data_IF_710474083107
#
_entry.id   IF_710474083107
#
_cell.length_a   1.000
_cell.length_b   1.000
_cell.length_c   1.000
_cell.angle_alpha   90.00
_cell.angle_beta   90.00
_cell.angle_gamma   90.00
#
_symmetry.space_group_name_H-M   'P 1'
#
loop_
_entity.id
_entity.type
_entity.pdbx_description
1 polymer ?
#
# COMPACT_ATOMS: atom_id res chain seq x y z
N UNK A 1 -19.92 21.10 -12.70
CA UNK A 1 -19.16 20.04 -12.00
C UNK A 1 -19.81 18.46 -13.26
N UNK A 2 -19.06 18.58 -14.47
CA UNK A 2 -19.26 17.14 -14.81
C UNK A 2 -18.83 15.75 -14.19
N UNK A 3 -19.78 15.15 -13.91
CA UNK A 3 -20.01 13.41 -13.55
C UNK A 3 -19.15 13.00 -14.98
N UNK A 4 -17.89 13.13 -14.95
CA UNK A 4 -17.02 12.10 -15.71
C UNK A 4 -17.83 10.59 -15.40
N UNK A 5 -18.25 10.46 -16.26
CA UNK A 5 -19.41 8.54 -15.89
C UNK A 5 -17.85 7.75 -16.54
N UNK A 6 -17.46 7.17 -15.08
CA UNK A 6 -16.88 6.30 -15.37
C UNK A 6 -16.63 5.01 -16.26
N UNK A 7 -15.63 5.26 -17.16
CA UNK A 7 -15.70 4.41 -18.50
C UNK A 7 -14.70 3.80 -18.06
N UNK A 8 -14.90 2.50 -18.17
CA UNK A 8 -14.06 1.62 -17.88
C UNK A 8 -13.18 1.32 -19.06
N UNK A 9 -11.93 1.74 -18.66
CA UNK A 9 -10.98 1.95 -19.76
C UNK A 9 -10.11 0.36 -19.54
N UNK A 10 -10.55 -0.34 -20.42
CA UNK A 10 -9.90 -1.86 -21.14
C UNK A 10 -8.47 -1.87 -20.83
N UNK A 11 -7.91 -0.51 -21.20
CA UNK A 11 -6.43 -0.92 -20.96
C UNK A 11 -5.79 -1.12 -19.74
N UNK A 12 -6.69 -0.78 -18.81
CA UNK A 12 -6.44 -0.57 -16.96
C UNK A 12 -6.41 -2.27 -16.70
N UNK A 13 -7.28 -3.20 -17.00
CA UNK A 13 -7.26 -4.66 -17.06
C UNK A 13 -5.80 -5.24 -16.80
N UNK A 14 -5.23 -5.40 -17.87
CA UNK A 14 -3.71 -5.54 -18.28
C UNK A 14 -2.58 -5.52 -16.37
N UNK A 15 -2.70 -4.32 -16.25
CA UNK A 15 -1.60 -3.58 -14.92
C UNK A 15 -2.39 -4.00 -13.81
N UNK A 16 -4.29 -4.25 -14.03
CA UNK A 16 -5.00 -4.87 -12.53
C UNK A 16 -4.33 -6.09 -12.66
N UNK A 17 -4.57 -7.21 -13.90
CA UNK A 17 -3.89 -8.16 -13.60
C UNK A 17 -2.66 -8.69 -13.37
N UNK A 18 -1.64 -7.82 -13.41
CA UNK A 18 -0.43 -7.67 -13.32
C UNK A 18 -0.23 -7.47 -11.27
N UNK A 19 -0.78 -6.84 -10.97
CA UNK A 19 -1.05 -6.69 -9.30
C UNK A 19 -1.45 -8.06 -8.52
N UNK A 20 -2.18 -8.39 -9.53
CA UNK A 20 -2.49 -10.04 -8.79
C UNK A 20 -1.35 -11.14 -8.61
N UNK A 21 -0.09 -11.19 -8.68
CA UNK A 21 0.54 -11.65 -8.49
C UNK A 21 1.70 -10.93 -7.26
N UNK A 22 1.69 -9.91 -7.46
CA UNK A 22 2.14 -8.75 -6.18
C UNK A 22 1.66 -9.29 -4.69
N UNK A 23 0.09 -8.85 -5.09
CA UNK A 23 -0.75 -9.34 -4.18
C UNK A 23 -0.70 -10.60 -3.40
N UNK A 24 0.02 -11.70 -4.77
CA UNK A 24 -0.22 -12.82 -4.17
C UNK A 24 1.02 -13.39 -3.72
N UNK A 25 2.29 -12.89 -3.53
CA UNK A 25 3.42 -13.09 -3.29
C UNK A 25 3.53 -12.42 -1.64
N UNK A 26 2.39 -10.99 -1.65
CA UNK A 26 2.45 -10.49 -0.36
C UNK A 26 1.44 -11.25 0.80
N UNK A 27 0.62 -12.31 0.32
CA UNK A 27 0.08 -13.28 0.91
C UNK A 27 0.58 -14.22 1.58
N UNK A 28 1.30 -15.51 0.33
CA UNK A 28 1.96 -16.33 0.22
C UNK A 28 3.36 -16.29 -0.28
N UNK A 29 3.90 -15.93 0.43
CA UNK A 29 5.67 -15.76 -0.21
C UNK A 29 6.20 -16.63 -0.54
N UNK A 30 5.99 -17.71 0.41
CA UNK A 30 6.58 -18.93 0.29
C UNK A 30 6.20 -19.71 -0.65
N UNK A 31 4.80 -19.95 -1.22
CA UNK A 31 4.18 -20.83 -2.18
C UNK A 31 4.54 -19.89 -3.48
N UNK A 32 4.53 -18.76 -3.33
CA UNK A 32 4.99 -18.06 -4.63
C UNK A 32 6.14 -18.15 -4.88
N UNK A 33 7.08 -18.47 -3.78
CA UNK A 33 9.01 -18.35 -4.02
C UNK A 33 8.93 -19.61 -4.86
N UNK A 34 8.38 -20.86 -4.27
CA UNK A 34 8.47 -22.23 -4.79
C UNK A 34 7.97 -22.10 -6.14
N UNK A 35 6.50 -21.96 -6.50
CA UNK A 35 5.99 -21.67 -8.07
C UNK A 35 6.73 -21.21 -8.81
N UNK A 36 7.29 -20.31 -8.36
CA UNK A 36 8.55 -19.45 -9.30
C UNK A 36 9.96 -20.06 -9.55
N UNK A 37 10.70 -20.58 -8.42
CA UNK A 37 11.78 -21.65 -8.72
C UNK A 37 11.10 -22.64 -9.85
N UNK A 38 10.09 -23.55 -9.37
CA UNK A 38 9.55 -24.64 -10.22
C UNK A 38 9.25 -24.35 -11.53
N UNK A 39 8.96 -23.11 -11.86
CA UNK A 39 8.77 -22.49 -13.33
C UNK A 39 10.40 -21.84 -13.79
N UNK A 40 11.10 -21.53 -12.93
CA UNK A 40 12.12 -20.97 -13.69
C UNK A 40 13.47 -21.95 -13.98
N UNK A 41 12.98 -23.18 -12.93
CA UNK A 41 14.45 -24.23 -13.35
C UNK A 41 15.89 -23.65 -12.60
N UNK A 42 15.79 -23.14 -11.95
CA UNK A 42 16.83 -21.92 -11.06
C UNK A 42 17.69 -23.22 -9.97
N UNK A 43 18.65 -23.11 -10.44
CA UNK A 43 19.26 -23.65 -8.93
C UNK A 43 19.69 -22.49 -7.88
N UNK A 44 19.45 -23.04 -6.44
CA UNK A 44 19.51 -22.45 -5.23
C UNK A 44 20.97 -21.70 -5.10
N UNK A 45 21.38 -20.96 -5.78
CA UNK A 45 22.20 -19.35 -5.26
C UNK A 45 21.68 -18.84 -4.26
N UNK A 46 22.38 -18.53 -2.70
CA UNK A 46 22.11 -17.81 -2.01
C UNK A 46 21.72 -15.98 -2.98
N UNK A 47 21.34 -15.98 -3.66
CA UNK A 47 20.86 -14.55 -3.88
C UNK A 47 19.94 -13.72 -2.70
N UNK A 48 20.22 -12.27 -3.14
CA UNK A 48 19.23 -11.26 -2.65
C UNK A 48 17.94 -11.33 -2.65
N UNK A 49 17.45 -12.06 -3.84
CA UNK A 49 16.23 -11.91 -4.20
C UNK A 49 15.83 -13.45 -3.29
N UNK A 50 16.23 -14.21 -3.11
CA UNK A 50 16.09 -15.22 -2.41
C UNK A 50 14.86 -14.82 -0.61
N UNK A 51 15.58 -13.64 -0.29
CA UNK A 51 15.39 -13.16 1.24
C UNK A 51 14.13 -12.72 1.04
N UNK A 52 12.85 -12.98 1.55
CA UNK A 52 11.65 -12.63 1.39
C UNK A 52 11.33 -11.25 1.83
N UNK A 53 12.18 -10.93 2.93
CA UNK A 53 12.49 -9.59 3.83
C UNK A 53 12.63 -8.32 2.44
N UNK A 54 13.93 -8.75 1.73
CA UNK A 54 14.39 -7.90 0.68
C UNK A 54 13.20 -7.45 -0.32
N UNK A 55 12.21 -8.47 -0.74
CA UNK A 55 11.00 -8.75 -1.68
C UNK A 55 9.59 -7.25 -1.02
N UNK A 56 9.68 -8.10 0.22
CA UNK A 56 8.97 -7.07 1.05
C UNK A 56 9.10 -5.88 1.08
N UNK A 57 10.90 -5.39 1.69
CA UNK A 57 10.98 -4.27 1.73
C UNK A 57 10.53 -3.28 0.29
N UNK A 58 11.45 -4.26 -0.76
CA UNK A 58 11.15 -3.62 -2.57
C UNK A 58 9.72 -3.19 -2.71
N UNK A 59 8.85 -3.94 -2.53
CA UNK A 59 7.18 -4.12 -2.85
C UNK A 59 6.89 -2.92 -2.00
N UNK A 60 6.81 -3.19 -0.70
CA UNK A 60 6.47 -1.47 0.26
C UNK A 60 6.75 -0.34 -0.67
N UNK A 61 8.71 -0.25 -0.80
CA UNK A 61 9.02 0.73 -1.23
C UNK A 61 8.31 1.45 -2.74
N UNK A 62 8.02 0.38 -3.57
CA UNK A 62 7.72 0.84 -4.84
C UNK A 62 6.04 0.99 -4.87
N UNK A 63 4.89 0.53 -3.46
CA UNK A 63 3.62 0.64 -3.78
C UNK A 63 3.55 1.89 -3.29
N UNK A 64 4.59 2.66 -2.28
CA UNK A 64 4.87 3.46 -1.58
C UNK A 64 5.06 5.00 -2.56
N UNK A 65 6.20 4.45 -3.53
CA UNK A 65 6.46 5.33 -4.30
C UNK A 65 5.27 5.73 -5.31
N UNK A 66 4.43 4.41 -5.85
CA UNK A 66 3.52 4.50 -6.86
C UNK A 66 2.61 5.64 -6.58
N UNK A 67 2.03 5.41 -5.06
CA UNK A 67 1.29 6.30 -4.45
C UNK A 67 1.38 7.76 -4.28
N UNK A 68 2.92 8.29 -4.01
CA UNK A 68 3.61 9.36 -4.34
C UNK A 68 2.95 9.76 -5.82
N UNK A 69 3.32 9.67 -6.75
CA UNK A 69 3.18 9.69 -8.55
C UNK A 69 2.03 9.78 -8.70
N UNK A 70 1.37 9.44 -7.99
CA UNK A 70 -0.58 9.40 -8.69
C UNK A 70 -1.18 10.25 -8.02
N UNK A 71 -0.47 10.30 -6.28
CA UNK A 71 -1.35 11.91 -5.71
C UNK A 71 -0.44 12.85 -6.23
N UNK A 72 0.61 13.20 -6.97
CA UNK A 72 1.41 14.04 -7.91
C UNK A 72 0.63 14.67 -8.95
N UNK A 73 0.10 13.65 -9.54
CA UNK A 73 -0.62 13.45 -10.90
C UNK A 73 -2.13 13.97 -10.50
N UNK A 74 -3.04 13.52 -9.40
CA UNK A 74 -3.96 14.21 -9.20
C UNK A 74 -4.06 15.99 -8.35
N UNK A 75 -2.80 16.31 -8.86
CA UNK A 75 -2.58 18.02 -8.56
C UNK A 75 -2.44 17.85 -6.71
N UNK A 76 -2.09 17.12 -6.07
CA UNK A 76 -1.61 17.34 -4.95
C UNK A 76 -0.81 17.82 -4.06
N UNK A 77 -0.32 18.22 -3.44
CA UNK A 77 0.75 19.45 -2.95
C UNK A 77 1.87 18.22 -2.44
N UNK A 78 3.14 18.51 -2.84
CA UNK A 78 4.48 17.85 -2.27
C UNK A 78 4.28 16.79 -0.95
N UNK A 79 3.88 18.06 -0.22
CA UNK A 79 3.76 17.16 1.62
C UNK A 79 2.91 16.14 1.95
N UNK A 80 1.54 16.48 1.15
CA UNK A 80 0.35 15.19 0.91
C UNK A 80 0.50 14.87 0.50
N UNK A 81 1.18 14.96 -0.49
CA UNK A 81 1.76 13.05 -1.91
C UNK A 81 2.94 12.32 -0.47
N UNK A 82 3.76 12.88 -0.22
CA UNK A 82 4.72 12.39 0.47
C UNK A 82 4.19 11.36 1.56
N UNK A 83 3.00 12.36 2.19
CA UNK A 83 2.83 11.87 3.47
C UNK A 83 1.82 10.16 3.23
N UNK A 84 1.25 10.72 2.09
CA UNK A 84 0.27 9.50 2.07
C UNK A 84 1.13 8.34 1.57
N UNK A 85 1.65 8.69 0.47
CA UNK A 85 3.04 7.46 0.24
C UNK A 85 3.41 6.99 1.23
N UNK A 86 3.94 7.54 2.24
CA UNK A 86 4.63 6.92 3.59
C UNK A 86 3.98 6.04 4.04
N UNK A 87 2.36 6.54 4.06
CA UNK A 87 1.78 5.49 5.09
C UNK A 87 1.34 4.52 4.45
N UNK A 88 1.35 4.39 3.21
CA UNK A 88 0.94 3.30 2.03
C UNK A 88 1.79 2.33 2.41
N UNK A 89 3.84 2.86 2.63
CA UNK A 89 4.52 1.83 2.61
C UNK A 89 4.40 1.40 3.70
N UNK A 90 4.11 1.80 4.95
CA UNK A 90 3.91 1.18 6.15
C UNK A 90 3.06 0.42 6.17
N UNK A 91 2.04 0.74 6.07
CA UNK A 91 0.90 -0.49 5.38
C UNK A 91 1.11 -1.71 4.73
N UNK A 92 1.74 -1.38 3.47
CA UNK A 92 2.50 -2.09 2.69
C UNK A 92 3.87 -3.16 3.67
N UNK A 93 4.61 -2.16 4.43
CA UNK A 93 5.62 -3.56 4.79
C UNK A 93 4.49 -4.15 5.53
N UNK A 94 3.31 -3.77 6.81
CA UNK A 94 2.67 -4.89 7.38
C UNK A 94 1.91 -5.93 6.33
N UNK A 95 1.33 -5.69 5.47
CA UNK A 95 0.95 -6.50 4.28
C UNK A 95 1.20 -7.80 4.06
N UNK A 96 2.63 -6.97 3.66
CA UNK A 96 3.73 -8.11 3.08
C UNK A 96 5.02 -8.33 4.08
N UNK A 97 4.60 -8.55 5.51
CA UNK A 97 5.14 -9.21 6.30
C UNK A 97 5.45 -10.69 5.89
N UNK A 98 6.70 -11.27 6.05
CA UNK A 98 6.74 -12.93 5.65
C UNK A 98 6.41 -13.65 6.80
N UNK A 99 4.66 -13.92 7.23
CA UNK A 99 4.16 -14.39 8.11
C UNK A 99 3.65 -15.92 7.66
N UNK A 100 3.99 -17.04 7.87
CA UNK A 100 3.44 -18.02 7.15
C UNK A 100 2.08 -18.45 7.70
N UNK A 101 1.22 -17.70 6.98
CA UNK A 101 -0.31 -18.06 7.13
C UNK A 101 -0.61 -19.45 7.15
N UNK A 102 -0.14 -20.75 6.22
CA UNK A 102 -0.15 -22.06 6.22
C UNK A 102 -0.18 -22.54 7.84
N UNK A 103 0.92 -22.29 8.78
CA UNK A 103 1.45 -22.39 9.76
C UNK A 103 0.19 -21.62 10.88
N UNK A 104 -0.78 -21.51 10.56
CA UNK A 104 -2.23 -20.83 11.85
C UNK A 104 -2.43 -21.99 12.63
N UNK A 105 -2.81 -23.38 12.27
CA UNK A 105 -2.95 -24.24 13.06
C UNK A 105 -1.95 -24.30 14.17
N UNK A 106 -0.77 -24.30 13.79
CA UNK A 106 0.32 -24.52 14.79
C UNK A 106 0.29 -23.37 15.86
N UNK A 107 0.26 -21.99 15.34
CA UNK A 107 -0.31 -21.10 16.21
C UNK A 107 -1.23 -20.68 17.24
N UNK A 108 -2.38 -21.85 16.57
CA UNK A 108 -3.25 -21.75 17.54
C UNK A 108 -2.87 -23.10 18.88
N UNK A 109 -2.04 -23.76 18.46
CA UNK A 109 -1.54 -24.82 19.84
C UNK A 109 -0.25 -24.45 20.90
N UNK A 110 -0.05 -23.17 20.60
CA UNK A 110 0.98 -22.46 20.92
C UNK A 110 0.15 -22.25 22.80
N UNK A 111 0.49 -22.96 23.68
CA UNK A 111 0.26 -22.94 25.15
C UNK A 111 0.11 -21.96 26.20
N UNK A 112 0.82 -21.03 25.38
CA UNK A 112 1.07 -20.07 26.32
C UNK A 112 -0.07 -18.60 25.81
N UNK A 113 -1.00 -18.32 26.36
CA UNK A 113 -2.38 -17.37 25.71
C UNK A 113 -1.46 -16.35 25.45
N UNK A 114 -0.71 -15.03 25.79
CA UNK A 114 -0.50 -14.29 25.41
C UNK A 114 0.51 -13.53 24.22
N UNK A 115 1.34 -15.46 23.81
CA UNK A 115 1.87 -15.50 22.25
C UNK A 115 1.04 -15.59 21.30
N UNK A 116 -0.57 -16.58 21.61
CA UNK A 116 -1.00 -16.68 20.84
C UNK A 116 -2.21 -15.29 20.41
N UNK A 117 -2.26 -14.43 21.23
CA UNK A 117 -3.26 -13.53 20.99
C UNK A 117 -2.26 -12.25 20.41
N UNK A 118 -0.57 -12.14 20.75
CA UNK A 118 0.14 -12.06 19.81
C UNK A 118 -0.12 -12.06 18.17
N UNK A 119 0.27 -13.42 17.92
CA UNK A 119 0.25 -14.15 16.92
C UNK A 119 -0.84 -13.55 16.02
N UNK A 120 -2.24 -13.97 16.59
CA UNK A 120 -3.35 -13.59 16.53
C UNK A 120 -3.74 -12.37 15.30
N UNK A 121 -3.51 -11.19 16.89
CA UNK A 121 -3.07 -10.04 16.26
C UNK A 121 -2.60 -9.31 15.12
N UNK A 122 -1.13 -10.21 14.95
CA UNK A 122 -0.57 -9.86 14.06
C UNK A 122 -1.11 -10.06 12.29
N UNK A 123 -0.92 -11.39 12.17
CA UNK A 123 -1.80 -12.02 11.34
C UNK A 123 -3.24 -11.39 11.21
N UNK A 124 -4.04 -10.99 12.05
CA UNK A 124 -4.88 -10.09 11.59
C UNK A 124 -4.59 -8.99 10.99
N UNK A 125 -4.07 -7.68 11.82
CA UNK A 125 -3.33 -6.97 11.09
C UNK A 125 -3.03 -6.49 9.75
N UNK A 126 -2.19 -8.34 9.26
CA UNK A 126 -1.79 -8.36 7.98
C UNK A 126 -2.57 -8.23 6.75
N UNK A 127 -3.79 -9.25 7.65
CA UNK A 127 -4.93 -9.52 6.52
C UNK A 127 -5.77 -7.91 6.61
N UNK A 128 -5.56 -7.32 7.45
CA UNK A 128 -6.46 -5.71 7.27
C UNK A 128 -6.01 -5.05 6.22
N UNK A 129 -4.45 -4.64 6.99
CA UNK A 129 -3.60 -4.47 5.47
C UNK A 129 -3.44 -4.23 4.49
N UNK A 130 -3.10 -5.95 3.96
CA UNK A 130 -3.44 -5.96 2.69
C UNK A 130 -4.69 -5.98 1.88
N UNK A 131 -5.91 -6.03 2.74
CA UNK A 131 -7.02 -6.13 2.29
C UNK A 131 -7.26 -4.70 1.94
N UNK A 132 -7.09 -3.94 2.85
CA UNK A 132 -6.97 -2.08 2.74
C UNK A 132 -6.10 -1.77 1.30
N UNK A 133 -4.75 -2.38 0.89
CA UNK A 133 -4.15 -1.99 -0.38
C UNK A 133 -4.91 -2.67 -1.71
N UNK A 134 -5.32 -3.40 -1.37
CA UNK A 134 -6.57 -4.26 -2.81
C UNK A 134 -7.66 -3.51 -2.76
N UNK A 135 -8.33 -2.92 -2.01
CA UNK A 135 -9.16 -2.12 -2.10
C UNK A 135 -8.79 -0.93 -3.19
N UNK A 136 -8.33 -0.20 -2.34
CA UNK A 136 -7.30 0.95 -2.84
C UNK A 136 -7.38 0.69 -4.03
N UNK A 137 -6.53 -0.03 -4.85
CA UNK A 137 -5.72 -0.57 -5.94
C UNK A 137 -7.18 -1.16 -7.06
N UNK A 138 -8.05 -1.56 -6.35
CA UNK A 138 -9.01 -1.77 -7.06
C UNK A 138 -9.93 -0.87 -7.32
N UNK A 139 -10.32 0.12 -6.49
CA UNK A 139 -10.97 1.29 -6.88
C UNK A 139 -10.27 2.39 -7.31
N UNK A 140 -8.71 2.41 -7.43
CA UNK A 140 -7.87 3.17 -8.68
C UNK A 140 -8.63 2.62 -10.07
N UNK A 141 -7.90 1.31 -10.08
CA UNK A 141 -8.29 0.72 -11.36
C UNK A 141 -9.99 1.10 -11.95
N UNK A 142 -10.74 0.27 -11.20
CA UNK A 142 -12.15 0.21 -11.46
C UNK A 142 -12.89 1.18 -11.60
N UNK A 143 -12.95 2.42 -10.62
CA UNK A 143 -13.85 3.04 -10.28
C UNK A 143 -13.36 4.66 -10.42
N UNK A 144 -12.78 5.08 -10.10
CA UNK A 144 -12.22 6.39 -9.17
C UNK A 144 -10.97 7.33 -9.95
N UNK A 145 -10.08 6.45 -10.34
CA UNK A 145 -8.75 6.47 -10.87
C UNK A 145 -8.29 7.54 -9.93
N UNK A 146 -6.98 9.01 -10.43
CA UNK A 146 -6.78 9.37 -9.16
C UNK A 146 -7.69 9.98 -8.09
N UNK A 147 -8.83 9.89 -7.92
CA UNK A 147 -9.76 10.48 -7.19
C UNK A 147 -9.52 9.75 -5.54
N UNK A 148 -9.22 8.44 -5.86
CA UNK A 148 -9.22 7.95 -4.38
C UNK A 148 -7.97 8.33 -3.50
N UNK A 149 -7.28 8.51 -4.46
CA UNK A 149 -5.93 8.91 -3.63
C UNK A 149 -6.27 10.33 -3.08
N UNK A 150 -6.83 11.02 -3.47
CA UNK A 150 -7.45 12.47 -3.44
C UNK A 150 -7.85 11.78 -1.85
N UNK A 151 -9.05 11.65 -1.76
CA UNK A 151 -10.14 11.15 -0.70
C UNK A 151 -9.58 9.93 0.09
N UNK A 152 -8.31 9.52 0.06
CA UNK A 152 -7.50 8.87 1.38
C UNK A 152 -7.61 9.77 2.77
N UNK A 153 -8.01 9.40 3.67
CA UNK A 153 -7.39 10.07 4.84
C UNK A 153 -5.85 10.01 5.24
N UNK A 154 -5.32 11.41 5.43
CA UNK A 154 -4.11 11.67 6.11
C UNK A 154 -3.59 11.36 7.29
N UNK A 155 -2.90 10.08 7.68
CA UNK A 155 -2.89 10.32 9.16
C UNK A 155 -1.72 11.17 9.64
N UNK A 156 -1.19 12.00 9.04
CA UNK A 156 0.30 13.10 8.82
C UNK A 156 -0.95 14.51 9.14
N UNK A 157 -0.72 14.80 10.70
CA UNK A 157 -1.62 16.33 10.97
C UNK A 157 -0.84 17.40 10.03
N UNK A 158 0.90 17.21 9.81
CA UNK A 158 1.81 18.39 9.45
C UNK A 158 1.90 18.41 8.08
N UNK A 159 0.67 17.93 7.38
CA UNK A 159 0.70 18.16 5.81
C UNK A 159 -0.76 18.97 5.57
N UNK A 160 -1.58 19.42 6.51
CA UNK A 160 -2.64 20.22 6.68
C UNK A 160 -1.60 21.11 6.49
N UNK A 161 -1.46 21.99 5.00
CA UNK A 161 -1.61 23.56 5.63
C UNK A 161 -2.85 24.02 5.72
N UNK A 162 -2.69 24.74 6.96
CA UNK A 162 -3.81 25.82 6.81
C UNK A 162 -3.84 26.88 6.05
N UNK A 163 -5.02 27.24 5.65
CA UNK A 163 -5.36 28.28 4.39
C UNK A 163 -4.26 29.58 4.68
N UNK A 164 -3.35 30.22 3.83
CA UNK A 164 -2.47 31.58 4.57
C UNK A 164 -4.14 32.34 5.41
N UNK A 165 -4.08 33.04 6.52
CA UNK A 165 -5.11 33.90 6.91
C UNK A 165 -5.07 35.00 6.13
N UNK A 166 -6.17 35.21 5.26
CA UNK A 166 -6.79 36.24 4.53
C UNK A 166 -6.79 36.91 5.51
N UNK A 167 -6.12 38.93 5.55
CA UNK A 167 -6.36 39.70 6.51
C UNK A 167 -5.07 39.69 7.41
N UNK A 168 -4.32 40.88 6.50
CA UNK A 168 -3.64 41.97 7.61
C UNK A 168 -3.64 42.91 6.48
N UNK A 169 -4.57 43.06 5.44
CA UNK A 169 -4.38 44.29 5.00
C UNK A 169 -4.68 45.38 6.23
N UNK A 170 -3.90 46.09 6.60
CA UNK A 170 -4.17 46.97 7.45
C UNK A 170 -3.33 48.07 6.76
N UNK A 171 -4.26 48.78 5.46
CA UNK A 171 -3.70 50.22 4.79
C UNK A 171 -4.21 51.31 5.32
N UNK A 172 -4.25 52.40 4.84
CA UNK A 172 -4.33 53.45 5.53
C UNK A 172 -3.36 54.18 6.42
N UNK A 173 -3.37 55.53 6.75
CA UNK A 173 -2.94 56.54 5.55
C UNK A 173 -2.52 57.99 6.50
N UNK A 174 -1.51 58.63 5.73
CA UNK A 174 -1.50 60.48 6.20
C UNK A 174 -0.28 60.70 5.97
N UNK A 175 -0.53 61.71 5.33
CA UNK A 175 -0.06 62.81 5.34
C UNK A 175 2.04 62.89 4.90
#
# INVERSE_FOLDING_TARGET
MEQETARIDWWRLPALCLWVPVFAVGLFPEWCHFTLRELGQVTVLRALTNSPWVVTFLLSAYLGWFVVLRCREAGQNEATSTGKGLQITVMALVAFTPLQLENLPHYMAIPVPEYRWLMLSTVGAKGVAWLYLAIVLLRYYLLSGHRVFVAMPSLFPSTHQSPPAAGSDGGNSGA
#
